data_IF_067347797005
#
_entry.id   IF_067347797005
#
_cell.length_a   1.000
_cell.length_b   1.000
_cell.length_c   1.000
_cell.angle_alpha   90.00
_cell.angle_beta   90.00
_cell.angle_gamma   90.00
#
_symmetry.space_group_name_H-M   'P 1'
#
loop_
_entity.id
_entity.type
_entity.pdbx_description
1 polymer ?
#
# COMPACT_ATOMS: atom_id res chain seq x y z
N UNK A 1 12.00 -9.40 2.60
CA UNK A 1 11.32 -8.48 2.22
C UNK A 1 10.09 -9.06 2.11
N UNK A 2 8.98 -8.00 1.96
CA UNK A 2 7.90 -8.11 1.64
C UNK A 2 7.20 -6.74 0.85
N UNK A 3 6.72 -6.85 -0.13
CA UNK A 3 6.06 -6.04 -0.82
C UNK A 3 4.70 -6.13 -0.68
N UNK A 4 3.61 -5.05 -0.61
CA UNK A 4 2.18 -4.93 -1.01
C UNK A 4 1.99 -4.27 -2.55
N UNK A 5 1.16 -4.26 -3.18
CA UNK A 5 0.75 -3.41 -4.05
C UNK A 5 -0.64 -3.69 -4.42
N UNK A 6 -1.73 -2.60 -3.71
CA UNK A 6 -3.13 -2.96 -3.83
C UNK A 6 -3.13 -2.11 -4.82
N UNK A 7 -4.62 -2.69 -5.84
CA UNK A 7 -4.64 -2.27 -6.63
C UNK A 7 -6.16 -1.08 -6.81
N UNK A 8 -5.98 -0.32 -7.28
CA UNK A 8 -7.21 0.61 -7.31
C UNK A 8 -7.83 0.76 -8.63
N UNK A 9 -9.24 0.71 -8.87
CA UNK A 9 -10.08 0.81 -10.16
C UNK A 9 -10.91 2.21 -9.87
N UNK A 10 -11.63 2.38 -9.12
CA UNK A 10 -12.00 3.63 -8.74
C UNK A 10 -11.66 4.99 -8.39
N UNK A 11 -12.12 5.67 -8.44
CA UNK A 11 -11.71 7.28 -7.70
C UNK A 11 -10.57 7.31 -6.59
N UNK A 12 -9.88 8.40 -6.86
CA UNK A 12 -8.77 8.69 -5.80
C UNK A 12 -9.26 8.83 -4.38
N UNK A 13 -9.11 7.92 -2.99
CA UNK A 13 -8.89 8.21 -2.05
C UNK A 13 -7.76 8.30 -1.53
N UNK A 14 -6.72 8.95 -1.06
CA UNK A 14 -5.14 8.82 -0.46
C UNK A 14 -5.58 8.47 0.96
N UNK A 15 -6.30 9.30 1.59
CA UNK A 15 -5.98 9.16 3.09
C UNK A 15 -6.41 7.76 3.32
N UNK A 16 -7.76 7.01 3.08
CA UNK A 16 -8.32 6.11 3.23
C UNK A 16 -7.34 4.95 2.98
N UNK A 17 -6.80 5.05 1.19
CA UNK A 17 -5.78 3.63 0.86
C UNK A 17 -4.91 3.60 1.57
N UNK A 18 -3.95 4.98 1.38
CA UNK A 18 -2.80 4.84 2.47
C UNK A 18 -2.93 4.26 4.02
N UNK A 19 -3.91 4.66 4.78
CA UNK A 19 -4.25 3.98 6.20
C UNK A 19 -4.45 2.47 5.54
N UNK A 20 -5.18 2.10 4.89
CA UNK A 20 -5.27 0.49 4.28
C UNK A 20 -3.80 -0.29 4.32
N UNK A 21 -2.99 0.53 3.18
CA UNK A 21 -1.36 -0.64 3.06
C UNK A 21 -0.89 -0.50 4.55
N UNK A 22 -0.85 0.78 5.09
CA UNK A 22 -0.52 0.78 6.39
C UNK A 22 -0.52 -0.02 7.41
N UNK A 23 -1.47 -0.44 7.23
CA UNK A 23 -2.39 -1.63 8.42
C UNK A 23 -1.71 -2.93 7.69
N UNK A 24 -1.84 -3.11 6.90
CA UNK A 24 -1.12 -4.23 5.80
C UNK A 24 0.31 -4.44 6.60
N UNK A 25 1.19 -3.27 6.40
CA UNK A 25 2.45 -3.35 6.88
C UNK A 25 3.12 -3.45 7.88
N UNK A 26 1.98 -2.56 8.43
CA UNK A 26 1.93 -2.93 10.36
C UNK A 26 1.94 -4.28 10.41
N UNK A 27 0.84 -5.49 9.51
CA UNK A 27 1.00 -6.47 10.52
C UNK A 27 2.00 -7.51 9.75
N UNK A 28 2.73 -7.41 8.35
CA UNK A 28 3.93 -8.05 7.62
C UNK A 28 5.03 -8.07 9.05
N UNK A 29 5.13 -6.44 9.46
CA UNK A 29 6.23 -6.16 10.55
C UNK A 29 6.08 -7.01 11.80
N UNK A 30 4.47 -7.62 12.21
CA UNK A 30 4.27 -8.31 13.19
C UNK A 30 4.67 -9.71 12.85
N UNK A 31 4.45 -10.10 11.66
CA UNK A 31 4.71 -11.61 11.23
C UNK A 31 6.96 -11.64 10.98
N UNK A 32 7.39 -10.45 11.38
CA UNK A 32 8.72 -10.82 11.37
C UNK A 32 8.79 -9.89 10.03
N UNK A 33 8.55 -9.66 9.19
CA UNK A 33 9.01 -9.12 8.19
C UNK A 33 10.07 -7.73 8.40
N UNK A 34 11.22 -7.75 8.10
CA UNK A 34 11.84 -6.15 8.51
C UNK A 34 11.66 -5.05 7.89
N UNK A 35 12.12 -5.95 6.86
CA UNK A 35 11.58 -4.79 4.96
C UNK A 35 10.57 -4.65 4.52
N UNK A 36 9.55 -3.91 4.30
CA UNK A 36 8.47 -3.55 4.05
C UNK A 36 8.08 -2.70 2.95
N UNK A 37 7.29 -2.73 2.18
CA UNK A 37 7.31 -1.70 1.00
C UNK A 37 5.85 -1.73 0.19
N UNK A 38 5.06 -0.54 0.62
CA UNK A 38 3.65 -0.73 -0.18
C UNK A 38 3.64 0.74 -0.89
N UNK A 39 2.61 -0.08 -1.86
CA UNK A 39 2.13 1.09 -3.25
C UNK A 39 0.60 0.74 -3.32
N UNK A 40 0.20 2.09 -3.60
CA UNK A 40 -1.09 1.96 -4.17
C UNK A 40 -0.72 2.57 -5.77
N UNK A 41 -1.67 1.64 -6.88
CA UNK A 41 -2.07 1.64 -8.08
C UNK A 41 -3.01 1.76 -8.39
N UNK A 42 -3.08 2.91 -8.84
CA UNK A 42 -4.53 3.81 -9.54
C UNK A 42 -4.02 3.47 -10.93
N UNK A 43 -5.02 2.01 -11.31
CA UNK A 43 -4.91 1.38 -12.80
C UNK A 43 -5.41 1.99 -13.91
N UNK A 44 -6.68 3.07 -13.60
CA UNK A 44 -7.24 3.52 -14.72
C UNK A 44 -6.42 5.33 -14.64
N UNK A 45 -5.95 5.83 -13.58
CA UNK A 45 -5.27 6.85 -13.67
C UNK A 45 -3.14 6.48 -14.21
N UNK A 46 -2.66 5.40 -14.11
CA UNK A 46 -1.90 5.07 -14.90
C UNK A 46 -0.70 5.48 -13.70
N UNK A 47 -1.21 5.83 -12.50
CA UNK A 47 -0.46 6.62 -11.08
C UNK A 47 0.26 5.30 -10.30
N UNK A 48 1.35 5.00 -9.86
CA UNK A 48 1.79 4.48 -8.08
C UNK A 48 1.93 5.47 -7.65
N UNK A 49 1.37 5.28 -6.49
CA UNK A 49 1.93 6.09 -5.17
C UNK A 49 2.81 5.22 -4.00
N UNK A 50 3.61 5.61 -3.38
CA UNK A 50 4.62 4.70 -2.72
C UNK A 50 3.87 5.28 -1.19
N UNK A 51 4.04 4.26 -0.35
CA UNK A 51 3.06 4.33 0.88
C UNK A 51 4.22 3.72 1.88
N UNK A 52 4.10 4.75 2.79
CA UNK A 52 5.36 4.89 3.60
C UNK A 52 4.22 4.38 4.97
N UNK A 53 3.99 3.01 5.44
CA UNK A 53 3.57 2.83 6.91
C UNK A 53 4.18 2.90 8.31
#
# INVERSE_FOLDING_TARGET
RAVVVDYKFGSRDPGRYRRQVGEYLGLLRQMGYTQCEGYLWYVKLGEIEKVEG
#
